data_IF_886718227225
#
_entry.id   IF_886718227225
#
_cell.length_a   1.000
_cell.length_b   1.000
_cell.length_c   1.000
_cell.angle_alpha   90.00
_cell.angle_beta   90.00
_cell.angle_gamma   90.00
#
_symmetry.space_group_name_H-M   'P 1'
#
loop_
_entity.id
_entity.type
_entity.pdbx_description
1 polymer ?
#
# COMPACT_ATOMS: atom_id res chain seq x y z
N UNK A 1 50.87 43.22 -9.56
CA UNK A 1 51.83 42.51 -10.03
C UNK A 1 51.57 41.35 -10.99
N UNK A 2 51.73 41.42 -11.61
CA UNK A 2 51.08 40.34 -13.04
C UNK A 2 51.00 38.93 -12.28
N UNK A 3 49.44 38.58 -11.96
CA UNK A 3 49.31 37.37 -11.28
C UNK A 3 49.47 36.03 -12.63
N UNK A 4 50.36 35.11 -11.85
CA UNK A 4 50.74 34.27 -13.08
C UNK A 4 49.69 33.00 -12.34
N UNK A 5 48.65 32.98 -13.47
CA UNK A 5 47.94 31.73 -14.02
C UNK A 5 46.73 31.67 -12.70
N UNK A 6 46.26 32.27 -12.28
CA UNK A 6 44.57 32.19 -11.43
C UNK A 6 43.77 31.16 -12.82
N UNK A 7 43.51 30.38 -12.04
CA UNK A 7 42.06 29.32 -12.97
C UNK A 7 41.49 30.42 -14.45
N UNK A 8 41.46 29.54 -14.98
CA UNK A 8 40.65 30.57 -16.13
C UNK A 8 38.98 30.47 -16.12
N UNK A 9 38.42 30.03 -14.89
CA UNK A 9 37.50 30.09 -14.85
C UNK A 9 37.06 30.77 -12.80
N UNK A 10 38.39 31.92 -12.49
CA UNK A 10 38.75 32.23 -11.55
C UNK A 10 37.40 33.15 -11.45
N UNK A 11 36.99 34.19 -12.32
CA UNK A 11 35.80 34.72 -12.24
C UNK A 11 34.35 34.63 -12.36
N UNK A 12 33.48 34.89 -12.27
CA UNK A 12 32.27 34.35 -12.55
C UNK A 12 31.91 34.55 -14.32
N UNK A 13 32.61 35.56 -14.76
CA UNK A 13 32.05 36.33 -15.85
C UNK A 13 32.84 35.29 -16.86
N UNK A 14 34.02 34.42 -16.00
CA UNK A 14 34.08 33.58 -17.11
C UNK A 14 34.24 32.06 -16.68
N UNK A 15 32.82 31.86 -16.30
CA UNK A 15 32.72 30.61 -16.11
C UNK A 15 32.89 29.24 -16.99
N UNK A 16 33.15 28.19 -16.91
CA UNK A 16 33.37 27.35 -17.56
C UNK A 16 32.47 26.53 -18.34
N UNK A 17 31.64 26.46 -19.11
CA UNK A 17 30.70 25.34 -19.69
C UNK A 17 31.08 23.98 -19.49
N UNK A 18 30.15 23.71 -18.73
CA UNK A 18 30.09 22.07 -18.25
C UNK A 18 28.70 21.40 -18.77
N UNK A 19 29.15 19.67 -18.66
CA UNK A 19 27.55 19.12 -18.91
C UNK A 19 28.00 18.03 -17.71
N UNK A 20 27.03 16.94 -17.70
CA UNK A 20 27.13 15.85 -17.07
C UNK A 20 28.29 15.10 -16.84
N UNK A 21 28.33 14.54 -15.65
CA UNK A 21 29.99 13.95 -15.39
C UNK A 21 31.14 14.38 -14.36
N UNK A 22 32.25 13.88 -14.77
CA UNK A 22 32.74 14.03 -13.72
C UNK A 22 34.13 15.08 -14.32
N UNK A 23 34.18 16.44 -13.75
CA UNK A 23 34.73 17.39 -13.77
C UNK A 23 36.17 17.64 -13.23
N UNK A 24 37.66 17.66 -13.54
CA UNK A 24 38.93 17.58 -12.75
C UNK A 24 39.12 19.46 -13.01
N UNK A 25 38.97 20.01 -11.36
CA UNK A 25 39.36 21.36 -11.32
C UNK A 25 40.67 21.52 -9.84
N UNK A 26 41.02 22.30 -10.12
CA UNK A 26 41.83 23.42 -9.15
C UNK A 26 40.96 24.65 -8.37
N UNK A 27 41.16 24.73 -7.51
CA UNK A 27 41.10 26.23 -6.54
C UNK A 27 42.34 27.16 -6.24
N UNK A 28 43.36 26.31 -6.73
CA UNK A 28 44.86 26.66 -5.91
C UNK A 28 45.02 28.09 -7.19
N UNK A 29 45.42 29.29 -6.14
CA UNK A 29 45.96 30.43 -6.54
C UNK A 29 44.45 31.44 -7.49
N UNK A 30 43.21 30.53 -6.85
CA UNK A 30 42.11 31.30 -7.04
C UNK A 30 41.83 32.56 -6.27
N UNK A 31 41.49 33.79 -6.88
CA UNK A 31 40.75 34.42 -5.83
C UNK A 31 38.89 34.31 -5.07
N UNK A 32 38.77 35.18 -4.82
CA UNK A 32 37.12 35.28 -4.33
C UNK A 32 36.04 35.97 -5.25
N UNK A 33 34.92 35.91 -6.01
CA UNK A 33 34.56 36.24 -6.79
C UNK A 33 33.00 36.63 -6.45
N UNK A 34 32.53 35.93 -5.67
CA UNK A 34 31.08 35.49 -5.62
C UNK A 34 30.60 36.80 -3.96
N UNK A 35 28.98 36.51 -4.11
CA UNK A 35 28.70 36.91 -2.62
C UNK A 35 28.98 36.12 -1.51
N UNK A 36 28.97 36.84 -0.12
CA UNK A 36 28.83 35.81 0.80
C UNK A 36 27.46 35.87 0.91
N UNK A 37 27.03 33.89 1.48
CA UNK A 37 26.31 32.98 1.20
C UNK A 37 25.21 33.65 2.16
N UNK A 38 23.74 33.19 2.35
CA UNK A 38 22.95 33.84 3.05
C UNK A 38 23.02 33.08 4.46
N UNK A 39 22.07 33.56 5.49
CA UNK A 39 22.09 32.89 6.52
C UNK A 39 21.56 31.08 6.50
N UNK A 40 20.75 30.88 5.73
CA UNK A 40 20.10 29.89 5.37
C UNK A 40 21.35 28.70 5.15
N UNK A 41 22.33 29.29 4.42
CA UNK A 41 23.31 28.11 4.00
C UNK A 41 24.77 28.13 5.31
N UNK A 42 24.40 28.89 6.46
CA UNK A 42 25.23 28.87 7.81
C UNK A 42 25.06 27.42 8.20
N UNK A 43 26.19 26.36 7.72
CA UNK A 43 25.82 25.39 8.85
C UNK A 43 27.01 25.30 9.63
N UNK A 44 26.60 26.70 10.49
CA UNK A 44 27.26 26.82 12.00
C UNK A 44 28.61 27.11 12.43
N UNK A 45 29.19 27.49 10.70
CA UNK A 45 30.80 27.53 10.59
C UNK A 45 31.06 28.80 10.11
N UNK A 46 29.80 29.52 9.26
CA UNK A 46 29.72 30.78 8.50
C UNK A 46 29.52 30.57 6.86
N UNK A 47 29.78 32.01 6.35
CA UNK A 47 29.07 32.15 5.19
C UNK A 47 30.20 32.60 4.17
N UNK A 48 31.85 32.64 4.70
CA UNK A 48 32.28 32.88 3.66
C UNK A 48 32.88 31.99 2.73
N UNK A 49 32.72 32.00 1.33
CA UNK A 49 33.97 31.39 0.37
C UNK A 49 35.15 31.89 0.45
N UNK A 50 36.10 31.26 0.27
CA UNK A 50 37.60 31.10 0.46
C UNK A 50 37.77 30.92 -1.51
N UNK A 51 38.80 30.82 -1.89
CA UNK A 51 39.16 30.85 -3.44
C UNK A 51 37.98 30.30 -4.00
N UNK A 52 37.48 30.42 -4.83
CA UNK A 52 36.47 30.00 -5.51
C UNK A 52 36.67 30.13 -7.08
N UNK A 53 35.70 28.95 -7.87
CA UNK A 53 35.95 29.28 -9.53
C UNK A 53 34.76 28.98 -9.94
N UNK A 54 34.14 28.93 -11.19
CA UNK A 54 32.80 28.65 -11.48
C UNK A 54 32.69 28.33 -13.04
N UNK A 55 31.53 27.44 -12.96
CA UNK A 55 30.77 26.91 -13.96
C UNK A 55 29.49 27.17 -14.36
N UNK A 56 29.50 26.83 -15.82
CA UNK A 56 28.06 27.26 -15.76
C UNK A 56 27.47 25.81 -16.41
N UNK A 57 26.07 25.59 -16.65
CA UNK A 57 25.29 24.26 -16.85
C UNK A 57 24.43 24.86 -17.47
N UNK A 58 23.78 24.13 -18.30
CA UNK A 58 22.96 24.31 -19.21
C UNK A 58 22.12 22.86 -19.34
N UNK A 59 21.03 22.57 -18.60
CA UNK A 59 20.54 21.37 -18.36
C UNK A 59 19.65 20.79 -19.49
N UNK A 60 19.45 19.66 -19.97
CA UNK A 60 18.89 19.11 -20.91
C UNK A 60 17.52 18.40 -20.64
N UNK A 61 17.15 18.93 -19.10
CA UNK A 61 16.05 18.09 -18.64
C UNK A 61 15.61 19.21 -17.23
N UNK A 62 14.31 19.11 -17.03
CA UNK A 62 14.12 19.38 -15.63
C UNK A 62 13.78 18.12 -14.75
N UNK A 63 14.30 18.43 -13.88
CA UNK A 63 14.61 17.45 -12.46
C UNK A 63 15.51 18.02 -11.43
N UNK A 64 15.50 16.43 -10.79
CA UNK A 64 16.90 16.75 -9.49
C UNK A 64 18.31 16.78 -10.05
N UNK A 65 19.65 17.72 -10.08
CA UNK A 65 20.85 18.08 -9.94
C UNK A 65 21.31 17.69 -9.03
N UNK A 66 22.36 16.80 -8.70
CA UNK A 66 23.47 16.83 -7.45
C UNK A 66 24.80 17.10 -8.18
N UNK A 67 25.04 17.78 -8.09
CA UNK A 67 26.15 18.25 -7.91
C UNK A 67 27.38 18.42 -6.50
N UNK A 68 28.68 17.41 -6.77
CA UNK A 68 29.19 16.89 -5.83
C UNK A 68 30.93 17.00 -5.66
N UNK A 69 31.38 17.17 -4.57
CA UNK A 69 32.72 17.29 -4.28
C UNK A 69 32.88 16.07 -3.34
N UNK A 70 32.51 15.27 -3.30
CA UNK A 70 32.53 14.42 -1.94
C UNK A 70 33.04 13.23 -1.83
N UNK A 71 34.04 13.68 -0.85
CA UNK A 71 35.45 12.16 -1.17
C UNK A 71 35.98 12.47 -2.68
N UNK A 72 35.88 13.12 -3.42
CA UNK A 72 36.41 13.63 -4.69
C UNK A 72 37.79 14.81 -4.79
N UNK A 73 37.36 15.69 -3.13
CA UNK A 73 38.53 16.68 -3.17
C UNK A 73 39.63 16.13 -2.03
N UNK A 74 40.48 17.26 -2.30
CA UNK A 74 41.96 17.06 -1.27
C UNK A 74 41.72 18.39 -0.26
N UNK A 75 40.41 19.08 0.03
CA UNK A 75 40.40 20.37 0.72
C UNK A 75 38.94 20.74 1.32
N UNK A 76 38.86 21.16 2.21
CA UNK A 76 37.12 21.59 2.63
C UNK A 76 36.51 22.25 1.93
N UNK A 77 35.70 22.09 1.03
CA UNK A 77 35.06 22.62 -0.37
C UNK A 77 33.51 23.06 0.12
N UNK A 78 33.07 23.83 -0.25
CA UNK A 78 31.96 24.81 -0.60
C UNK A 78 31.21 24.52 -2.01
N UNK A 79 29.76 24.19 -1.59
CA UNK A 79 29.43 24.42 -3.34
C UNK A 79 28.45 25.52 -3.23
N UNK A 80 27.66 26.10 -4.02
CA UNK A 80 26.34 26.80 -4.52
C UNK A 80 26.03 26.89 -5.89
N UNK A 81 24.61 26.87 -5.96
CA UNK A 81 24.26 27.11 -7.22
C UNK A 81 23.54 28.25 -7.14
N UNK A 82 23.24 28.87 -8.49
CA UNK A 82 22.54 30.25 -9.02
C UNK A 82 21.70 30.13 -10.14
N UNK A 83 20.88 31.11 -10.12
CA UNK A 83 19.99 31.42 -11.08
C UNK A 83 20.45 32.58 -11.69
N UNK A 84 20.35 33.19 -13.09
CA UNK A 84 20.59 34.20 -13.61
C UNK A 84 22.03 34.19 -14.24
N UNK A 85 22.75 35.99 -14.38
CA UNK A 85 23.93 35.70 -14.15
C UNK A 85 24.60 36.69 -13.28
N UNK A 86 25.94 36.62 -13.67
CA UNK A 86 26.94 37.17 -12.36
C UNK A 86 26.32 38.68 -11.88
N UNK A 87 25.47 39.46 -12.45
CA UNK A 87 25.34 41.23 -12.16
C UNK A 87 23.92 40.65 -11.29
N UNK A 88 23.36 39.61 -11.36
CA UNK A 88 22.08 39.62 -10.54
C UNK A 88 22.02 37.97 -9.99
N UNK A 89 23.12 37.39 -9.39
CA UNK A 89 22.96 35.84 -9.19
C UNK A 89 21.59 35.68 -7.76
N UNK A 90 20.98 34.65 -8.61
CA UNK A 90 19.52 33.91 -7.20
C UNK A 90 20.01 32.46 -6.70
N UNK A 91 20.72 32.67 -5.63
CA UNK A 91 20.80 31.41 -4.99
C UNK A 91 19.97 30.56 -5.00
N UNK A 92 20.17 28.86 -5.70
CA UNK A 92 19.26 28.01 -5.63
C UNK A 92 19.33 27.08 -4.58
N UNK A 93 20.49 26.89 -4.50
CA UNK A 93 21.32 25.81 -3.16
C UNK A 93 22.47 26.10 -3.05
N UNK A 94 22.95 25.26 -1.87
CA UNK A 94 24.40 25.56 -1.74
C UNK A 94 24.54 24.60 -0.41
N UNK A 95 25.85 24.03 -0.28
CA UNK A 95 26.25 23.15 0.90
C UNK A 95 27.96 23.53 1.23
N UNK A 96 28.11 23.23 2.87
CA UNK A 96 29.53 23.13 2.94
C UNK A 96 30.01 21.63 3.19
N UNK A 97 29.42 21.26 4.05
CA UNK A 97 29.79 19.70 4.86
C UNK A 97 28.83 18.59 4.09
N UNK A 98 28.90 18.23 2.84
CA UNK A 98 28.03 17.03 2.50
C UNK A 98 28.35 15.44 3.86
N UNK A 99 27.34 15.46 4.22
CA UNK A 99 26.94 14.00 4.91
C UNK A 99 27.48 13.05 4.29
N UNK A 100 28.47 12.32 5.37
CA UNK A 100 29.10 10.82 4.90
C UNK A 100 30.51 11.27 3.88
N UNK A 101 30.77 12.68 3.98
CA UNK A 101 31.86 13.66 2.79
C UNK A 101 32.81 13.26 4.08
N UNK A 102 34.12 12.87 3.52
CA UNK A 102 35.64 12.76 4.30
C UNK A 102 35.95 14.38 3.77
N UNK A 103 37.13 14.75 4.63
CA UNK A 103 37.55 16.09 4.40
C UNK A 103 36.86 17.56 4.28
N UNK A 104 35.71 17.52 5.21
CA UNK A 104 34.63 18.23 4.56
C UNK A 104 34.59 18.75 3.63
N UNK A 105 33.91 17.37 2.58
CA UNK A 105 33.63 17.82 1.22
C UNK A 105 32.41 17.71 0.97
N UNK A 106 31.41 18.39 -0.16
CA UNK A 106 30.45 18.97 -0.43
C UNK A 106 29.17 18.16 -1.34
N UNK A 107 28.09 17.88 -0.85
CA UNK A 107 27.53 17.86 -1.84
C UNK A 107 25.97 18.19 -1.84
N UNK A 108 25.45 18.57 -2.77
CA UNK A 108 24.56 19.41 -2.65
C UNK A 108 23.56 18.72 -4.19
N UNK A 109 22.32 18.76 -3.48
CA UNK A 109 20.67 18.39 -4.77
C UNK A 109 20.04 19.56 -4.90
N UNK A 110 19.99 20.15 -5.99
CA UNK A 110 19.39 20.90 -6.42
C UNK A 110 18.17 20.54 -7.74
N UNK A 111 16.96 21.54 -7.61
CA UNK A 111 16.04 21.48 -8.83
C UNK A 111 16.64 22.05 -10.24
N UNK A 112 16.57 21.68 -11.17
CA UNK A 112 16.92 22.52 -12.19
C UNK A 112 15.82 22.54 -13.41
N UNK A 113 15.49 23.46 -14.21
CA UNK A 113 14.64 23.20 -15.01
C UNK A 113 15.41 23.20 -16.56
N UNK A 114 14.80 22.78 -17.34
CA UNK A 114 15.26 22.71 -19.24
C UNK A 114 15.30 23.94 -19.62
N UNK A 115 16.83 23.95 -20.37
CA UNK A 115 17.04 24.91 -20.88
C UNK A 115 17.30 26.27 -20.37
N UNK A 116 17.19 26.47 -19.06
CA UNK A 116 17.69 27.55 -17.90
C UNK A 116 18.89 27.06 -17.35
N UNK A 117 20.03 27.87 -18.11
CA UNK A 117 21.10 27.94 -17.34
C UNK A 117 21.62 28.21 -16.04
N UNK A 118 22.27 27.29 -14.94
CA UNK A 118 22.60 27.61 -13.85
C UNK A 118 24.12 28.27 -13.78
N UNK A 119 24.30 29.12 -13.09
CA UNK A 119 26.16 29.10 -12.58
C UNK A 119 26.61 28.15 -11.09
N UNK A 120 27.10 26.86 -11.18
CA UNK A 120 28.10 26.85 -10.16
C UNK A 120 29.57 27.15 -9.54
N UNK A 121 29.57 27.54 -8.61
CA UNK A 121 30.53 28.07 -7.71
C UNK A 121 31.18 26.69 -7.00
N UNK A 122 32.31 26.80 -6.93
CA UNK A 122 32.95 25.35 -6.24
C UNK A 122 34.28 26.32 -5.64
N UNK A 123 34.22 26.54 -4.34
CA UNK A 123 35.23 26.97 -3.67
C UNK A 123 35.70 26.17 -2.39
N UNK A 124 36.25 26.58 -1.31
CA UNK A 124 36.52 26.47 0.21
C UNK A 124 36.16 26.87 1.36
N UNK A 125 36.31 26.44 2.69
CA UNK A 125 35.57 26.80 3.60
C UNK A 125 36.69 28.12 3.89
N UNK A 126 36.71 29.52 4.33
CA UNK A 126 37.34 30.51 5.11
C UNK A 126 38.60 30.79 4.52
N UNK A 127 38.59 30.15 2.96
CA UNK A 127 40.49 30.56 2.59
C UNK A 127 41.18 29.13 2.09
N UNK A 128 40.49 28.31 2.48
CA UNK A 128 40.91 26.79 2.23
C UNK A 128 40.81 26.76 0.48
N UNK A 129 41.73 25.97 0.35
CA UNK A 129 41.89 25.62 -1.76
C UNK A 129 42.78 24.87 -2.09
N UNK A 130 42.21 23.77 -3.13
CA UNK A 130 42.89 22.43 -3.62
C UNK A 130 42.71 22.63 -4.91
N UNK A 131 42.51 20.34 -4.69
CA UNK A 131 41.94 20.05 -6.41
C UNK A 131 41.43 19.06 -6.41
N UNK A 132 40.32 18.86 -6.97
CA UNK A 132 39.44 17.49 -7.17
C UNK A 132 38.62 16.94 -8.35
N UNK A 133 37.92 16.58 -7.83
CA UNK A 133 36.83 16.25 -9.25
C UNK A 133 35.40 16.87 -8.45
N UNK A 134 34.52 17.46 -9.65
CA UNK A 134 33.28 17.94 -9.48
C UNK A 134 32.71 17.29 -10.52
N UNK A 135 31.43 16.26 -9.69
CA UNK A 135 30.40 15.10 -10.37
C UNK A 135 29.51 15.92 -10.48
N UNK A 136 28.80 16.17 -11.59
CA UNK A 136 27.73 16.27 -12.42
C UNK A 136 26.70 14.96 -12.59
N UNK A 137 25.64 14.84 -11.96
CA UNK A 137 24.95 13.22 -12.15
C UNK A 137 23.55 13.78 -11.88
N UNK A 138 22.73 13.32 -12.96
CA UNK A 138 21.16 12.81 -12.84
C UNK A 138 21.19 11.95 -10.93
N UNK A 139 20.78 12.09 -10.10
CA UNK A 139 20.38 11.11 -9.30
C UNK A 139 20.23 9.83 -9.54
N UNK A 140 20.11 8.68 -9.74
CA UNK A 140 19.82 7.43 -10.18
C UNK A 140 17.89 7.27 -9.38
N UNK A 141 17.14 8.52 -8.87
CA UNK A 141 15.86 8.62 -8.34
C UNK A 141 15.46 9.11 -9.62
N UNK A 142 14.94 8.47 -10.79
CA UNK A 142 13.49 8.71 -11.53
C UNK A 142 13.21 7.87 -11.15
N UNK A 143 11.97 8.03 -9.48
CA UNK A 143 10.98 7.21 -9.03
C UNK A 143 10.11 6.76 -10.33
N UNK A 144 9.92 5.04 -10.07
CA UNK A 144 9.36 4.53 -11.18
C UNK A 144 7.84 4.66 -11.32
N UNK A 145 7.49 5.51 -9.83
CA UNK A 145 5.86 5.20 -9.59
C UNK A 145 5.62 6.96 -9.98
N UNK A 146 6.49 8.20 -10.79
CA UNK A 146 5.96 9.07 -10.53
C UNK A 146 6.39 9.38 -12.06
N UNK A 147 5.49 10.40 -12.56
CA UNK A 147 5.80 10.93 -14.06
C UNK A 147 6.94 11.42 -13.67
N UNK A 148 7.43 11.61 -15.38
CA UNK A 148 9.13 12.43 -15.55
C UNK A 148 8.86 12.35 -17.30
N UNK A 149 9.92 13.48 -17.89
CA UNK A 149 10.42 13.52 -19.30
C UNK A 149 11.08 12.52 -20.14
N UNK A 150 12.00 12.20 -19.16
CA UNK A 150 12.99 10.78 -19.46
C UNK A 150 12.31 9.93 -19.67
N UNK A 151 12.80 8.69 -20.70
CA UNK A 151 12.74 7.45 -20.56
C UNK A 151 13.30 6.63 -19.43
N UNK A 152 12.35 5.30 -18.74
CA UNK A 152 12.82 4.85 -18.05
C UNK A 152 13.05 4.99 -16.54
N UNK A 153 13.47 4.00 -15.45
CA UNK A 153 12.84 4.74 -13.87
C UNK A 153 13.99 4.07 -13.66
N UNK A 154 14.15 4.79 -12.04
CA UNK A 154 15.07 4.39 -10.79
C UNK A 154 15.75 2.78 -11.14
N UNK A 155 14.39 2.25 -10.70
CA UNK A 155 14.43 0.43 -10.63
C UNK A 155 14.60 -0.10 -11.82
N UNK A 156 15.88 -1.09 -12.39
CA UNK A 156 16.01 -1.68 -13.48
C UNK A 156 14.95 -2.95 -13.37
N UNK A 157 14.40 -3.57 -13.10
CA UNK A 157 13.55 -4.88 -12.90
C UNK A 157 12.11 -4.15 -13.33
N UNK A 158 11.76 -2.99 -12.89
CA UNK A 158 10.52 -2.57 -12.98
C UNK A 158 10.78 -1.39 -14.04
N UNK A 159 11.46 -0.83 -14.50
CA UNK A 159 11.70 -0.22 -15.65
C UNK A 159 11.67 -1.47 -16.53
N UNK A 160 12.25 -2.38 -17.06
CA UNK A 160 12.62 -3.59 -18.15
C UNK A 160 11.39 -4.16 -17.97
N UNK A 161 10.40 -4.03 -16.70
CA UNK A 161 9.01 -4.76 -17.21
C UNK A 161 7.81 -4.06 -17.34
N UNK A 162 7.77 -3.05 -16.99
CA UNK A 162 7.04 -1.72 -18.14
C UNK A 162 7.54 -1.47 -19.50
N UNK A 163 8.53 -1.67 -19.79
CA UNK A 163 9.34 -1.29 -20.27
C UNK A 163 8.70 -2.11 -22.02
N UNK A 164 8.61 -3.68 -21.31
CA UNK A 164 7.96 -4.89 -21.93
C UNK A 164 6.38 -4.86 -22.26
N UNK A 165 5.76 -4.19 -21.48
CA UNK A 165 4.18 -3.77 -21.76
C UNK A 165 4.09 -2.80 -22.72
N UNK A 166 4.93 -1.22 -22.46
CA UNK A 166 4.82 -0.14 -23.17
C UNK A 166 5.90 0.17 -23.44
N UNK A 167 6.45 -0.12 -24.52
CA UNK A 167 7.69 0.33 -24.93
C UNK A 167 8.02 1.81 -25.31
N UNK A 168 7.28 2.87 -25.49
CA UNK A 168 7.05 4.18 -25.66
C UNK A 168 7.85 4.54 -23.94
N UNK A 169 7.87 3.98 -22.78
CA UNK A 169 8.01 4.33 -21.71
C UNK A 169 9.85 4.19 -21.72
N UNK A 170 10.41 3.90 -22.32
CA UNK A 170 11.62 3.67 -22.68
C UNK A 170 12.39 4.52 -23.33
N UNK A 171 11.77 4.52 -24.75
CA UNK A 171 12.11 4.98 -25.88
C UNK A 171 11.67 6.98 -26.11
N UNK A 172 10.94 7.25 -25.16
CA UNK A 172 10.01 8.42 -25.36
C UNK A 172 9.83 9.46 -23.86
N UNK A 173 9.20 8.78 -23.28
CA UNK A 173 9.36 9.60 -21.24
C UNK A 173 8.27 8.56 -20.71
N UNK A 174 9.07 8.56 -19.65
CA UNK A 174 8.35 7.96 -18.34
C UNK A 174 6.96 8.74 -18.11
N UNK A 175 5.60 8.96 -18.61
CA UNK A 175 4.57 9.69 -18.76
C UNK A 175 3.60 8.98 -17.60
N UNK A 176 2.26 9.40 -17.41
CA UNK A 176 1.68 9.14 -16.19
C UNK A 176 0.98 7.74 -16.24
N UNK A 177 1.36 7.39 -17.30
CA UNK A 177 0.94 6.09 -18.34
C UNK A 177 1.67 4.73 -17.71
N UNK A 178 2.97 5.51 -17.52
CA UNK A 178 4.39 4.47 -17.09
C UNK A 178 4.24 4.41 -16.16
N UNK A 179 3.77 5.33 -15.19
CA UNK A 179 4.04 5.74 -13.56
C UNK A 179 3.06 4.75 -12.94
N UNK A 180 1.74 4.35 -13.86
CA UNK A 180 0.45 3.53 -13.63
C UNK A 180 0.74 2.14 -13.77
N UNK A 181 1.61 2.12 -14.73
CA UNK A 181 2.23 0.85 -15.39
C UNK A 181 2.56 0.15 -14.16
N UNK A 182 4.04 1.22 -13.51
CA UNK A 182 4.60 0.67 -12.78
C UNK A 182 4.20 0.29 -11.55
N UNK A 183 3.37 1.28 -11.01
CA UNK A 183 2.19 0.67 -9.47
C UNK A 183 1.36 -0.51 -9.79
N UNK A 184 0.96 -1.06 -11.18
CA UNK A 184 0.25 -2.51 -11.54
C UNK A 184 0.99 -3.32 -11.64
N UNK A 185 2.63 -3.26 -12.08
CA UNK A 185 3.07 -4.22 -12.24
C UNK A 185 4.07 -4.67 -11.50
N UNK A 186 4.87 -3.25 -11.23
CA UNK A 186 5.88 -3.38 -10.51
C UNK A 186 6.03 -3.79 -8.84
N UNK A 187 6.45 -4.54 -8.15
CA UNK A 187 6.74 -4.52 -6.73
C UNK A 187 6.76 -3.11 -6.43
N UNK A 188 5.89 -2.03 -5.64
CA UNK A 188 5.25 -1.61 -5.44
C UNK A 188 6.59 -0.52 -4.56
N UNK A 189 8.12 -0.80 -4.59
CA UNK A 189 8.73 -0.40 -3.97
C UNK A 189 8.68 -0.21 -2.47
N UNK A 190 7.67 -1.11 -2.07
CA UNK A 190 7.30 -1.31 -0.74
C UNK A 190 8.62 -1.87 -0.47
N UNK A 191 9.24 -1.05 0.81
CA UNK A 191 10.74 -1.08 1.34
C UNK A 191 10.59 -1.70 2.43
N UNK A 192 11.01 -3.02 2.02
CA UNK A 192 10.81 -4.36 2.98
C UNK A 192 10.50 -3.92 4.25
N UNK A 193 9.60 -3.96 4.99
CA UNK A 193 9.32 -2.47 6.73
C UNK A 193 8.48 -1.76 6.27
N UNK A 194 7.61 -1.40 5.46
CA UNK A 194 6.80 -0.33 5.27
C UNK A 194 5.15 -1.03 5.90
N UNK A 195 4.72 0.27 6.32
CA UNK A 195 3.31 -0.72 6.44
C UNK A 195 2.79 -1.58 7.48
N UNK A 196 3.49 -2.29 8.64
CA UNK A 196 3.76 -2.90 9.54
C UNK A 196 2.61 -2.34 10.57
N UNK A 197 1.02 -2.60 10.97
CA UNK A 197 0.54 -2.66 11.76
C UNK A 197 0.35 -2.58 13.38
N UNK A 198 1.55 -3.18 14.01
CA UNK A 198 2.00 -2.95 14.72
C UNK A 198 3.30 -1.85 14.77
N UNK A 199 3.64 -1.15 13.69
CA UNK A 199 4.66 -0.50 13.55
C UNK A 199 4.61 1.26 13.91
N UNK A 200 5.27 1.46 13.96
CA UNK A 200 5.76 3.34 14.56
C UNK A 200 5.17 4.56 13.72
N UNK A 201 4.71 5.11 14.81
CA UNK A 201 3.78 6.60 14.05
C UNK A 201 4.72 7.06 13.05
N UNK A 202 4.26 7.56 11.79
CA UNK A 202 4.90 8.11 10.61
C UNK A 202 5.12 9.50 10.90
N UNK A 203 4.61 10.16 11.92
CA UNK A 203 4.59 11.62 12.52
C UNK A 203 5.18 11.20 13.95
N UNK A 204 5.68 10.58 14.06
CA UNK A 204 7.21 10.97 15.41
C UNK A 204 8.22 10.35 15.17
N UNK A 205 8.95 11.00 15.66
CA UNK A 205 10.11 10.49 15.91
C UNK A 205 10.52 8.91 16.53
N UNK A 206 10.82 8.25 15.75
CA UNK A 206 11.53 6.44 16.61
C UNK A 206 12.59 6.31 16.09
N UNK A 207 13.04 4.97 16.93
CA UNK A 207 14.86 4.59 16.59
C UNK A 207 14.57 3.44 15.54
N UNK A 208 13.26 3.09 15.29
CA UNK A 208 13.32 1.74 13.95
C UNK A 208 13.28 2.36 12.37
N UNK A 209 13.38 2.30 12.00
CA UNK A 209 13.05 2.39 10.82
C UNK A 209 11.54 2.31 10.28
N UNK A 210 11.20 2.39 8.96
CA UNK A 210 9.83 2.31 8.55
C UNK A 210 8.64 2.95 9.11
N UNK A 211 7.50 3.02 9.22
CA UNK A 211 6.60 3.28 9.88
C UNK A 211 5.42 2.97 9.60
N UNK A 212 4.36 3.08 10.11
CA UNK A 212 2.87 2.41 9.88
C UNK A 212 1.85 2.30 9.07
N UNK A 213 1.95 3.04 8.69
CA UNK A 213 1.30 3.95 7.03
C UNK A 213 1.75 3.42 6.04
N UNK A 214 1.94 2.23 4.81
CA UNK A 214 2.21 2.04 3.55
C UNK A 214 2.59 3.05 2.76
N UNK A 215 1.47 3.54 2.85
CA UNK A 215 1.27 4.75 1.76
C UNK A 215 2.41 6.09 2.17
N UNK A 216 1.99 6.32 3.57
CA UNK A 216 2.77 7.45 3.79
C UNK A 216 4.66 6.89 4.00
N UNK A 217 4.90 5.59 4.66
CA UNK A 217 5.79 5.27 4.79
C UNK A 217 7.07 5.07 3.12
N UNK A 218 6.29 4.40 2.56
CA UNK A 218 6.86 4.39 0.86
C UNK A 218 7.16 5.76 0.04
N UNK A 219 6.02 6.30 0.61
CA UNK A 219 6.54 8.02 0.27
C UNK A 219 7.53 8.92 0.99
N UNK A 220 7.55 8.64 2.54
CA UNK A 220 8.78 9.06 2.74
C UNK A 220 10.12 8.59 2.15
N UNK A 221 9.98 7.31 2.44
CA UNK A 221 11.28 6.24 1.98
C UNK A 221 11.91 6.91 0.92
N UNK A 222 10.67 6.88 -0.18
CA UNK A 222 11.23 7.00 -1.27
C UNK A 222 11.89 8.62 -1.89
N UNK A 223 11.63 9.43 -0.96
CA UNK A 223 12.29 10.85 -0.61
C UNK A 223 13.62 10.65 -0.25
N UNK A 224 13.74 9.95 1.20
CA UNK A 224 14.84 9.93 2.02
C UNK A 224 15.32 8.22 2.61
N UNK A 225 15.56 7.38 1.58
CA UNK A 225 16.31 6.33 2.20
C UNK A 225 16.46 6.15 3.55
N UNK A 226 17.07 6.61 3.87
CA UNK A 226 17.90 6.80 5.46
C UNK A 226 16.45 6.50 6.70
N UNK A 227 15.11 7.03 6.19
CA UNK A 227 13.97 6.76 7.07
C UNK A 227 14.02 5.53 6.94
N UNK A 228 13.97 4.71 6.07
CA UNK A 228 13.83 2.69 5.82
C UNK A 228 15.47 2.07 6.01
N UNK A 229 15.92 2.91 6.67
CA UNK A 229 17.46 2.40 6.59
C UNK A 229 18.54 2.15 7.40
N UNK A 230 17.89 3.53 8.57
CA UNK A 230 18.46 3.65 9.92
C UNK A 230 17.50 3.57 11.01
N UNK A 231 16.95 5.08 10.71
CA UNK A 231 16.18 5.96 11.49
C UNK A 231 14.93 6.08 11.59
N UNK A 232 13.85 6.37 12.00
CA UNK A 232 12.74 7.61 11.62
C UNK A 232 12.85 8.85 12.52
N UNK A 233 14.02 9.67 11.91
CA UNK A 233 14.44 10.99 12.74
C UNK A 233 13.40 12.13 12.22
N UNK A 234 13.97 13.19 13.16
CA UNK A 234 12.97 14.35 12.88
C UNK A 234 13.00 14.73 11.00
N UNK A 235 13.66 14.55 10.52
CA UNK A 235 13.72 14.83 8.70
C UNK A 235 12.86 14.33 8.71
N UNK A 236 12.71 12.70 8.71
CA UNK A 236 11.45 11.85 8.41
C UNK A 236 9.61 12.32 8.62
N UNK A 237 10.30 12.74 9.88
CA UNK A 237 8.50 13.06 10.46
C UNK A 237 8.66 14.48 9.31
N UNK A 238 9.45 15.45 9.59
CA UNK A 238 9.12 16.69 8.50
C UNK A 238 8.37 16.77 7.24
N UNK A 239 9.42 15.57 6.46
CA UNK A 239 9.07 14.68 5.35
C UNK A 239 7.64 14.58 5.19
N UNK A 240 7.42 13.24 6.21
CA UNK A 240 5.82 12.76 6.53
C UNK A 240 4.94 14.31 6.43
N UNK A 241 4.91 14.92 7.26
CA UNK A 241 4.23 16.21 7.60
C UNK A 241 3.74 16.94 6.16
N UNK A 242 5.12 16.79 5.02
CA UNK A 242 5.01 17.76 4.14
C UNK A 242 4.23 16.53 2.61
N UNK A 243 4.57 15.39 2.68
CA UNK A 243 4.31 14.74 1.80
C UNK A 243 2.47 13.89 2.05
N UNK A 244 3.05 13.40 3.23
CA UNK A 244 1.14 11.91 3.50
C UNK A 244 0.17 13.35 3.69
N UNK A 245 -0.74 12.83 2.82
CA UNK A 245 -2.09 13.51 3.00
C UNK A 245 -2.66 13.63 4.69
N UNK A 246 -2.29 12.67 5.43
CA UNK A 246 -2.93 12.29 6.53
C UNK A 246 -1.91 11.78 7.50
N UNK A 247 -1.35 13.08 8.17
CA UNK A 247 0.24 12.48 9.14
C UNK A 247 -0.76 11.87 10.53
N UNK A 248 -2.13 11.63 10.39
CA UNK A 248 -3.35 11.09 11.63
C UNK A 248 -3.78 10.16 10.44
N UNK A 249 -3.27 9.11 10.02
CA UNK A 249 -4.23 8.16 10.46
C UNK A 249 -4.25 7.16 11.66
N UNK A 250 -5.09 7.33 13.17
CA UNK A 250 -4.51 7.03 13.77
C UNK A 250 -5.17 4.85 13.49
N UNK A 251 -5.06 3.73 13.72
CA UNK A 251 -5.08 2.29 13.16
C UNK A 251 -6.93 2.13 12.54
N UNK A 252 -6.63 1.86 11.58
CA UNK A 252 -7.66 2.13 10.42
C UNK A 252 -9.30 1.80 11.48
N UNK A 253 -10.32 2.73 11.16
CA UNK A 253 -11.35 2.36 11.95
C UNK A 253 -11.89 0.92 11.81
N UNK A 254 -12.38 0.25 13.49
CA UNK A 254 -12.37 -1.02 13.40
C UNK A 254 -13.37 -1.42 11.94
N UNK A 255 -13.26 -2.68 11.42
CA UNK A 255 -14.15 -3.16 10.20
C UNK A 255 -15.58 -2.92 10.88
N UNK A 256 -16.45 -2.30 9.30
CA UNK A 256 -17.97 -2.31 9.54
C UNK A 256 -18.42 -3.40 10.60
N UNK A 257 -17.90 -4.53 10.34
CA UNK A 257 -18.04 -5.93 10.98
C UNK A 257 -17.91 -6.20 12.35
N UNK A 258 -17.44 -5.11 12.92
CA UNK A 258 -15.98 -5.44 14.13
C UNK A 258 -17.24 -6.38 15.79
N UNK A 259 -18.29 -5.51 15.60
CA UNK A 259 -19.36 -5.91 16.60
C UNK A 259 -20.48 -6.87 16.18
N UNK A 260 -20.75 -7.99 17.09
CA UNK A 260 -21.65 -8.74 16.85
C UNK A 260 -23.30 -7.95 16.24
N UNK A 261 -23.37 -6.90 16.98
CA UNK A 261 -24.78 -6.00 16.19
C UNK A 261 -23.98 -5.61 14.90
N UNK A 262 -23.54 -5.23 14.44
CA UNK A 262 -23.16 -4.80 13.06
C UNK A 262 -22.98 -5.53 12.13
N UNK A 263 -22.99 -7.20 12.11
CA UNK A 263 -22.46 -8.13 11.46
C UNK A 263 -23.41 -8.06 9.75
N UNK A 264 -22.31 -7.58 9.05
CA UNK A 264 -22.41 -7.65 7.48
C UNK A 264 -23.23 -9.23 6.30
N UNK A 265 -24.13 -9.06 6.32
CA UNK A 265 -24.72 -10.21 4.88
C UNK A 265 -23.74 -10.88 4.37
N UNK A 266 -23.74 -12.06 4.15
CA UNK A 266 -23.08 -13.01 3.40
C UNK A 266 -24.09 -12.54 2.11
N UNK A 267 -24.09 -12.11 1.18
CA UNK A 267 -25.07 -11.85 -0.14
C UNK A 267 -23.50 -12.64 -1.30
N UNK A 268 -22.74 -13.41 -1.20
CA UNK A 268 -21.50 -13.99 -2.21
C UNK A 268 -21.13 -15.13 -1.86
N UNK A 269 -20.85 -15.90 -2.62
CA UNK A 269 -19.87 -17.25 -2.62
C UNK A 269 -18.65 -16.84 -1.82
N UNK A 270 -18.02 -15.63 -1.70
CA UNK A 270 -16.60 -15.58 -1.47
C UNK A 270 -17.03 -14.07 -0.92
N UNK A 271 -17.03 -13.43 0.16
CA UNK A 271 -16.64 -11.96 0.93
C UNK A 271 -15.31 -11.82 1.45
N UNK A 272 -14.77 -10.70 1.32
CA UNK A 272 -13.44 -10.63 1.91
C UNK A 272 -13.65 -10.25 3.64
N UNK A 273 -12.52 -10.01 4.05
CA UNK A 273 -13.14 -9.57 5.53
C UNK A 273 -11.76 -9.28 5.78
N UNK A 274 -11.59 -8.44 7.04
CA UNK A 274 -10.14 -8.03 7.55
C UNK A 274 -10.36 -8.05 9.29
N UNK A 275 -9.00 -8.76 9.94
CA UNK A 275 -9.32 -8.49 11.07
C UNK A 275 -8.46 -7.34 11.69
N UNK A 276 -7.76 -6.80 10.61
CA UNK A 276 -6.97 -5.06 11.15
C UNK A 276 -8.11 -4.14 11.83
N UNK A 277 -7.09 -3.75 12.78
CA UNK A 277 -8.22 -2.91 14.08
C UNK A 277 -9.70 -3.67 14.02
N UNK A 278 -9.64 -4.65 14.02
CA UNK A 278 -10.87 -5.69 14.90
C UNK A 278 -10.30 -5.47 16.21
N UNK A 279 -11.69 -5.46 17.20
CA UNK A 279 -11.76 -5.34 18.60
C UNK A 279 -12.25 -7.09 18.85
N UNK A 280 -12.03 -7.30 20.03
CA UNK A 280 -12.40 -8.74 20.80
C UNK A 280 -13.77 -8.99 21.14
N UNK A 281 -14.67 -9.24 20.45
CA UNK A 281 -16.21 -9.16 20.98
C UNK A 281 -16.21 -10.10 22.12
N UNK A 282 -17.29 -9.44 23.17
CA UNK A 282 -17.57 -10.44 24.25
C UNK A 282 -18.70 -11.78 24.34
N UNK A 283 -19.29 -11.85 22.96
CA UNK A 283 -20.45 -13.00 22.95
C UNK A 283 -19.85 -13.56 22.02
N UNK A 284 -20.31 -14.89 21.88
CA UNK A 284 -20.39 -15.96 20.93
C UNK A 284 -19.11 -16.42 21.45
N UNK A 285 -18.97 -16.82 22.58
CA UNK A 285 -18.08 -18.22 22.95
C UNK A 285 -18.05 -19.55 22.06
N UNK A 286 -16.60 -19.70 21.84
CA UNK A 286 -16.77 -20.80 20.83
C UNK A 286 -16.14 -22.22 21.61
N UNK A 287 -16.41 -23.26 21.45
CA UNK A 287 -15.77 -24.76 21.92
C UNK A 287 -14.61 -25.25 21.59
N UNK A 288 -14.22 -24.65 20.54
CA UNK A 288 -12.98 -25.18 19.82
C UNK A 288 -11.45 -24.70 20.69
N UNK A 289 -11.90 -23.47 21.50
CA UNK A 289 -10.68 -22.91 21.58
C UNK A 289 -11.13 -21.70 23.08
N UNK A 290 -10.16 -21.64 23.73
CA UNK A 290 -10.45 -20.58 24.53
C UNK A 290 -10.12 -19.06 24.74
N UNK A 291 -10.02 -18.53 23.65
CA UNK A 291 -9.16 -17.41 23.22
C UNK A 291 -9.57 -17.72 21.57
N UNK A 292 -10.66 -16.33 21.19
CA UNK A 292 -10.97 -16.20 19.73
C UNK A 292 -9.89 -15.11 19.26
N UNK A 293 -9.29 -14.22 19.92
CA UNK A 293 -8.18 -13.19 19.09
C UNK A 293 -9.52 -12.27 19.13
N UNK A 294 -8.86 -11.21 18.23
CA UNK A 294 -10.03 -10.16 17.67
C UNK A 294 -11.17 -10.93 16.31
N UNK A 295 -11.94 -10.20 16.20
CA UNK A 295 -13.19 -11.26 15.67
C UNK A 295 -14.14 -10.04 15.19
N UNK A 296 -14.41 -10.55 13.58
CA UNK A 296 -15.53 -10.35 12.87
C UNK A 296 -16.65 -10.79 12.78
N UNK A 297 -17.83 -10.35 12.39
CA UNK A 297 -19.13 -10.94 12.19
C UNK A 297 -19.93 -11.00 11.10
N UNK A 298 -20.55 -12.31 10.54
CA UNK A 298 -21.45 -12.20 9.48
C UNK A 298 -23.28 -12.15 9.54
N UNK A 299 -23.93 -12.44 9.07
CA UNK A 299 -24.95 -12.94 8.86
C UNK A 299 -24.92 -13.84 7.64
N UNK A 300 -25.72 -14.86 8.01
CA UNK A 300 -26.06 -15.84 6.69
C UNK A 300 -27.58 -16.31 6.94
N UNK A 301 -28.20 -15.75 5.59
CA UNK A 301 -29.23 -16.08 5.34
C UNK A 301 -29.40 -17.64 4.89
N UNK A 302 -29.86 -18.77 5.45
CA UNK A 302 -29.57 -19.76 4.43
C UNK A 302 -30.99 -19.80 3.10
N UNK A 303 -30.11 -20.40 2.38
CA UNK A 303 -30.75 -20.81 0.93
C UNK A 303 -31.24 -22.17 1.09
N UNK A 304 -31.13 -23.00 2.01
CA UNK A 304 -30.92 -24.44 1.58
C UNK A 304 -32.06 -25.08 3.23
N UNK A 305 -32.34 -26.07 3.31
CA UNK A 305 -32.13 -26.84 4.10
C UNK A 305 -31.69 -28.08 4.14
N UNK A 306 -30.41 -27.88 4.96
CA UNK A 306 -29.15 -29.17 5.05
C UNK A 306 -28.19 -28.81 5.55
N UNK A 307 -26.80 -28.85 4.84
CA UNK A 307 -25.61 -28.03 5.66
C UNK A 307 -24.89 -27.25 4.89
N UNK A 308 -25.11 -26.09 5.68
CA UNK A 308 -23.94 -24.89 4.98
C UNK A 308 -22.64 -25.22 6.05
N UNK A 309 -21.66 -24.77 4.60
CA UNK A 309 -19.95 -24.93 4.93
C UNK A 309 -19.62 -23.34 4.75
N UNK A 310 -18.64 -23.38 5.69
CA UNK A 310 -17.99 -22.24 6.02
C UNK A 310 -16.70 -22.13 5.90
N UNK A 311 -15.90 -21.54 5.68
CA UNK A 311 -14.45 -21.98 5.09
C UNK A 311 -13.81 -20.55 4.85
N UNK A 312 -12.44 -20.37 5.61
CA UNK A 312 -11.79 -19.12 5.31
C UNK A 312 -10.07 -19.62 4.98
N UNK A 313 -10.33 -20.70 4.11
CA UNK A 313 -9.21 -21.13 3.88
C UNK A 313 -8.66 -20.63 2.82
N UNK A 314 -7.36 -19.94 2.99
CA UNK A 314 -6.74 -19.20 1.89
C UNK A 314 -6.69 -18.14 2.66
N UNK A 315 -6.85 -17.47 3.45
CA UNK A 315 -6.25 -16.20 4.52
C UNK A 315 -4.94 -16.07 4.99
N UNK A 316 -4.12 -15.26 4.86
CA UNK A 316 -2.58 -15.15 5.37
C UNK A 316 -2.04 -15.37 6.60
N UNK A 317 -2.98 -16.09 7.58
CA UNK A 317 -1.95 -16.84 8.89
C UNK A 317 -3.65 -17.25 9.37
N UNK A 318 -3.30 -17.70 10.05
CA UNK A 318 -4.40 -19.25 11.09
C UNK A 318 -5.50 -18.23 11.81
N UNK A 319 -7.06 -18.65 10.68
CA UNK A 319 -7.74 -18.10 11.23
C UNK A 319 -8.93 -19.53 12.40
N UNK A 320 -9.95 -18.56 13.20
CA UNK A 320 -10.71 -19.16 13.80
C UNK A 320 -12.24 -19.15 13.00
N UNK A 321 -13.06 -20.04 12.99
CA UNK A 321 -14.70 -19.86 12.26
C UNK A 321 -15.82 -20.68 13.49
N UNK A 322 -16.98 -19.66 13.68
CA UNK A 322 -17.62 -20.31 14.69
C UNK A 322 -18.62 -19.74 13.95
N UNK A 323 -20.13 -20.59 14.50
CA UNK A 323 -21.29 -20.48 13.96
C UNK A 323 -22.32 -20.99 14.53
N UNK A 324 -23.50 -19.37 14.84
CA UNK A 324 -23.97 -19.62 15.74
C UNK A 324 -25.76 -19.60 15.11
N UNK A 325 -26.86 -19.68 16.05
CA UNK A 325 -28.19 -19.88 15.72
C UNK A 325 -28.76 -18.97 16.88
N UNK A 326 -29.75 -18.07 16.67
CA UNK A 326 -30.26 -17.30 17.39
C UNK A 326 -29.66 -15.45 16.90
N UNK A 327 -30.88 -14.86 17.41
CA UNK A 327 -31.21 -13.50 16.50
C UNK A 327 -30.43 -12.38 17.56
N UNK A 328 -29.66 -12.78 18.17
CA UNK A 328 -29.81 -11.15 19.10
C UNK A 328 -28.02 -11.77 19.59
N UNK A 329 -27.12 -11.52 19.78
CA UNK A 329 -25.86 -11.11 20.66
C UNK A 329 -25.61 -12.03 22.06
N UNK A 330 -26.89 -11.42 22.87
CA UNK A 330 -27.22 -11.98 23.78
C UNK A 330 -27.54 -13.45 24.24
N UNK A 331 -27.73 -14.27 23.50
CA UNK A 331 -28.55 -15.47 23.03
C UNK A 331 -27.93 -16.62 22.42
N UNK A 332 -26.69 -16.37 21.84
CA UNK A 332 -25.85 -17.26 20.55
C UNK A 332 -26.08 -18.70 21.37
N UNK A 333 -26.52 -19.31 20.17
CA UNK A 333 -26.44 -21.09 20.42
C UNK A 333 -25.59 -21.64 19.52
N UNK A 334 -24.37 -22.05 19.78
CA UNK A 334 -22.76 -22.19 19.17
C UNK A 334 -23.56 -23.50 18.43
N UNK A 335 -23.28 -23.90 17.17
CA UNK A 335 -23.96 -24.72 15.93
C UNK A 335 -22.98 -25.66 15.70
N UNK A 336 -21.12 -24.81 15.95
CA UNK A 336 -20.17 -25.36 15.41
C UNK A 336 -19.14 -24.45 15.50
N UNK A 337 -18.07 -25.12 15.39
CA UNK A 337 -16.90 -24.13 15.22
C UNK A 337 -15.19 -25.05 14.71
N UNK A 338 -14.23 -23.96 14.00
CA UNK A 338 -13.23 -24.89 13.64
C UNK A 338 -11.61 -24.13 14.09
N UNK A 339 -10.56 -24.17 14.51
CA UNK A 339 -9.78 -23.72 14.60
C UNK A 339 -7.94 -24.70 13.90
N UNK A 340 -7.91 -24.29 13.04
CA UNK A 340 -7.10 -24.61 12.12
C UNK A 340 -6.08 -23.52 11.44
N UNK A 341 -5.07 -23.34 10.49
CA UNK A 341 -4.51 -22.89 9.72
C UNK A 341 -5.43 -22.57 8.52
N UNK A 342 -6.22 -23.33 8.22
CA UNK A 342 -7.29 -23.63 6.92
C UNK A 342 -8.80 -23.75 8.24
N UNK A 343 -9.47 -23.19 8.44
CA UNK A 343 -10.52 -23.31 9.44
C UNK A 343 -11.98 -23.79 8.44
N UNK A 344 -12.48 -24.53 8.51
CA UNK A 344 -13.54 -24.81 8.13
C UNK A 344 -14.53 -25.82 8.99
N UNK A 345 -15.92 -25.26 8.70
CA UNK A 345 -17.24 -25.51 9.65
C UNK A 345 -18.17 -26.12 8.39
N UNK A 346 -18.99 -27.11 9.00
CA UNK A 346 -20.00 -27.63 8.23
C UNK A 346 -21.24 -27.66 9.75
N UNK A 347 -22.60 -26.85 9.23
CA UNK A 347 -23.42 -26.82 10.12
C UNK A 347 -25.01 -27.02 9.68
N UNK A 348 -25.95 -27.92 10.24
CA UNK A 348 -27.03 -28.01 9.86
C UNK A 348 -27.80 -26.47 9.74
N UNK A 349 -28.25 -26.08 8.37
CA UNK A 349 -29.33 -25.13 8.56
C UNK A 349 -30.65 -24.79 8.19
N UNK A 350 -31.67 -24.31 8.40
CA UNK A 350 -32.94 -24.29 7.55
C UNK A 350 -33.22 -22.90 7.18
N UNK A 351 -33.92 -23.63 5.94
CA UNK A 351 -34.09 -22.39 4.86
C UNK A 351 -34.82 -20.89 5.34
N UNK A 352 -34.57 -19.88 5.06
CA UNK A 352 -35.15 -18.80 5.34
C UNK A 352 -34.43 -18.54 6.55
N UNK A 353 -33.99 -19.16 7.69
CA UNK A 353 -33.22 -18.85 8.89
C UNK A 353 -32.07 -18.07 9.02
N UNK A 354 -31.96 -17.09 9.70
CA UNK A 354 -30.53 -16.42 9.78
C UNK A 354 -29.94 -16.96 10.71
N UNK A 355 -28.34 -17.48 10.54
CA UNK A 355 -27.03 -17.60 11.30
C UNK A 355 -26.19 -16.60 11.30
N UNK A 356 -25.41 -16.40 12.76
CA UNK A 356 -24.55 -15.50 12.73
C UNK A 356 -23.29 -16.51 12.60
N UNK A 357 -21.97 -16.01 11.80
CA UNK A 357 -20.32 -16.56 11.71
C UNK A 357 -19.41 -15.45 12.07
N UNK A 358 -19.02 -15.66 13.38
CA UNK A 358 -17.65 -15.67 13.75
C UNK A 358 -16.48 -15.81 13.30
N UNK A 359 -16.01 -14.71 12.61
CA UNK A 359 -14.53 -15.33 12.34
C UNK A 359 -13.34 -14.35 13.46
N UNK A 360 -12.56 -14.89 13.41
CA UNK A 360 -11.37 -14.47 14.37
C UNK A 360 -9.98 -14.88 14.33
N UNK A 361 -8.95 -14.48 15.01
CA UNK A 361 -7.86 -14.64 14.70
C UNK A 361 -6.91 -13.73 15.43
N UNK A 362 -5.86 -13.74 14.97
CA UNK A 362 -4.35 -12.70 15.38
C UNK A 362 -4.94 -11.28 14.54
N UNK A 363 -4.86 -10.21 14.83
CA UNK A 363 -4.94 -8.49 13.97
C UNK A 363 -4.61 -8.05 13.77
N UNK A 364 -3.83 -9.05 12.05
CA UNK A 364 -3.14 -8.75 11.15
C UNK A 364 -3.95 -9.76 9.88
N UNK A 365 -4.90 -10.23 10.30
CA UNK A 365 -5.39 -11.41 9.49
C UNK A 365 -6.14 -10.71 8.46
N UNK A 366 -5.71 -10.80 7.11
CA UNK A 366 -7.15 -10.43 6.02
C UNK A 366 -7.48 -12.11 5.23
N UNK A 367 -8.57 -12.35 4.75
CA UNK A 367 -8.73 -13.21 3.81
C UNK A 367 -10.22 -13.13 3.27
N UNK A 368 -10.88 -13.99 2.73
CA UNK A 368 -12.36 -14.43 2.11
C UNK A 368 -13.18 -15.31 3.10
N UNK A 369 -14.22 -15.36 3.18
CA UNK A 369 -14.69 -16.21 3.96
C UNK A 369 -15.62 -16.62 2.47
N UNK A 370 -15.54 -17.93 2.73
CA UNK A 370 -16.21 -18.75 1.51
C UNK A 370 -17.76 -19.75 2.28
N UNK A 371 -18.38 -19.38 1.73
CA UNK A 371 -20.06 -20.12 2.04
C UNK A 371 -20.59 -21.12 0.51
N UNK A 372 -21.10 -22.02 1.21
CA UNK A 372 -21.98 -22.78 0.44
C UNK A 372 -22.99 -23.57 1.25
N UNK A 373 -24.20 -23.96 0.46
CA UNK A 373 -25.51 -24.63 0.99
C UNK A 373 -25.51 -25.62 0.20
N UNK A 374 -25.30 -27.37 1.31
CA UNK A 374 -25.60 -28.29 0.04
C UNK A 374 -27.22 -28.83 0.72
N UNK A 375 -28.50 -28.46 0.00
CA UNK A 375 -29.86 -28.50 0.42
C UNK A 375 -30.95 -28.28 -0.39
N UNK A 376 -31.86 -28.08 -0.36
CA UNK A 376 -33.04 -28.21 -1.09
C UNK A 376 -33.72 -26.86 -0.02
N UNK A 377 -34.22 -25.51 -0.42
CA UNK A 377 -34.70 -24.04 0.21
C UNK A 377 -36.05 -24.95 -0.15
N UNK A 378 -36.55 -25.24 -0.73
CA UNK A 378 -38.34 -25.82 -0.95
C UNK A 378 -38.64 -26.40 0.48
N UNK A 379 -39.58 -25.29 0.94
CA UNK A 379 -40.15 -26.44 2.01
C UNK A 379 -40.61 -27.81 1.43
N UNK A 380 -40.33 -28.89 2.41
CA UNK A 380 -40.63 -30.36 1.78
C UNK A 380 -42.11 -30.29 1.39
N UNK A 381 -42.11 -30.45 -0.01
CA UNK A 381 -43.03 -29.89 -0.71
C UNK A 381 -43.42 -31.82 -0.82
N UNK A 382 -43.85 -32.58 0.18
CA UNK A 382 -44.41 -34.10 -0.30
C UNK A 382 -45.48 -34.47 -0.83
N UNK A 383 -45.95 -33.40 -1.42
CA UNK A 383 -47.59 -33.16 -2.36
C UNK A 383 -46.44 -32.96 -3.94
N UNK A 384 -45.65 -32.59 -4.25
CA UNK A 384 -45.28 -32.15 -5.31
C UNK A 384 -44.71 -34.16 -6.00
N UNK A 385 -45.26 -34.79 -6.88
CA UNK A 385 -45.06 -35.59 -6.63
C UNK A 385 -44.09 -36.56 -8.34
N UNK A 386 -44.25 -35.12 -8.94
CA UNK A 386 -43.53 -35.25 -10.57
C UNK A 386 -42.31 -34.55 -10.59
N UNK A 387 -42.10 -33.83 -9.55
CA UNK A 387 -40.94 -33.01 -8.89
C UNK A 387 -40.25 -31.66 -9.77
N UNK A 388 -41.74 -30.89 -10.44
CA UNK A 388 -41.94 -29.42 -11.14
C UNK A 388 -41.64 -28.61 -10.21
N UNK A 389 -41.57 -28.77 -8.79
CA UNK A 389 -41.77 -27.88 -8.06
C UNK A 389 -42.79 -26.75 -7.87
N UNK A 390 -44.05 -27.82 -8.48
CA UNK A 390 -45.08 -27.27 -7.92
C UNK A 390 -46.19 -28.10 -7.41
N UNK A 391 -46.87 -27.95 -6.73
CA UNK A 391 -48.33 -28.96 -6.46
C UNK A 391 -49.71 -28.17 -7.26
N UNK A 392 -49.56 -29.13 -8.22
CA UNK A 392 -50.90 -28.71 -9.30
C UNK A 392 -52.00 -30.25 -10.14
N UNK A 393 -52.61 -29.77 -10.62
CA UNK A 393 -53.65 -31.04 -11.33
C UNK A 393 -52.63 -32.62 -11.94
N UNK A 394 -51.52 -32.42 -11.83
CA UNK A 394 -50.62 -33.51 -11.93
C UNK A 394 -49.92 -34.34 -10.78
N UNK A 395 -49.54 -33.76 -10.06
CA UNK A 395 -49.99 -34.54 -8.26
C UNK A 395 -50.93 -34.91 -8.02
N UNK A 396 -52.12 -33.90 -7.93
CA UNK A 396 -53.38 -34.46 -7.92
C UNK A 396 -54.11 -36.06 -8.62
N UNK A 397 -53.28 -36.03 -9.54
CA UNK A 397 -53.36 -37.34 -10.77
C UNK A 397 -52.34 -38.52 -10.18
N UNK A 398 -51.46 -38.25 -9.64
CA UNK A 398 -50.43 -39.49 -9.06
C UNK A 398 -50.96 -39.58 -7.29
N UNK A 399 -51.64 -39.04 -6.95
CA UNK A 399 -51.90 -39.40 -5.78
C UNK A 399 -53.40 -39.96 -5.92
N UNK A 400 -54.60 -39.41 -6.72
CA UNK A 400 -55.87 -40.44 -7.17
C UNK A 400 -55.61 -41.47 -8.05
N UNK A 401 -54.11 -41.84 -8.21
CA UNK A 401 -53.51 -42.96 -9.20
C UNK A 401 -53.00 -43.69 -7.91
N UNK A 402 -53.28 -43.51 -6.94
CA UNK A 402 -52.61 -44.51 -5.95
C UNK A 402 -53.65 -44.95 -4.81
N UNK A 403 -54.96 -44.14 -5.09
CA UNK A 403 -55.85 -44.31 -4.09
C UNK A 403 -56.46 -45.63 -3.47
N UNK A 404 -55.96 -45.92 -2.01
CA UNK A 404 -56.45 -46.92 -1.35
C UNK A 404 -55.35 -48.21 -1.04
N UNK A 405 -54.29 -47.32 -1.89
CA UNK A 405 -52.95 -48.29 -1.77
C UNK A 405 -52.38 -48.19 -0.29
N UNK A 406 -51.66 -48.84 -0.30
CA UNK A 406 -50.98 -48.78 1.35
C UNK A 406 -49.27 -48.74 0.82
N UNK A 407 -48.28 -47.92 1.40
CA UNK A 407 -46.84 -47.74 1.40
C UNK A 407 -46.52 -46.85 0.02
N UNK A 408 -47.26 -45.99 -0.76
CA UNK A 408 -47.05 -45.48 -1.72
C UNK A 408 -46.45 -43.52 -1.07
N UNK A 409 -45.31 -43.05 -1.60
CA UNK A 409 -45.27 -41.99 -1.58
C UNK A 409 -46.68 -40.52 -1.19
N UNK A 410 -47.53 -41.04 -1.80
CA UNK A 410 -48.93 -40.53 -1.96
C UNK A 410 -49.91 -40.14 -0.49
N UNK A 411 -48.78 -41.06 0.20
CA UNK A 411 -49.69 -41.11 1.63
C UNK A 411 -48.91 -39.74 2.40
N UNK A 412 -49.40 -38.93 2.29
CA UNK A 412 -48.92 -37.51 3.43
C UNK A 412 -48.66 -37.19 4.62
N UNK A 413 -49.77 -38.37 5.78
CA UNK A 413 -50.11 -38.69 6.63
C UNK A 413 -49.48 -39.55 7.49
N UNK A 414 -48.58 -40.56 6.42
CA UNK A 414 -47.77 -41.56 6.91
C UNK A 414 -49.11 -42.59 7.91
N UNK A 415 -50.45 -42.62 7.66
CA UNK A 415 -51.29 -43.57 8.34
C UNK A 415 -51.15 -45.11 7.77
N UNK A 416 -50.44 -44.85 6.67
CA UNK A 416 -50.12 -46.43 5.42
C UNK A 416 -51.44 -46.41 4.49
N UNK A 417 -52.02 -45.65 4.43
CA UNK A 417 -53.65 -45.92 3.50
C UNK A 417 -53.59 -44.26 2.80
N UNK A 418 -53.38 -44.37 1.49
CA UNK A 418 -53.72 -42.97 0.99
C UNK A 418 -55.24 -42.86 0.85
N UNK A 419 -55.98 -41.83 1.18
CA UNK A 419 -57.53 -41.52 1.29
C UNK A 419 -57.37 -40.03 1.29
N UNK A 420 -58.89 -39.35 1.56
CA UNK A 420 -59.43 -38.01 2.11
C UNK A 420 -58.46 -37.33 2.94
N UNK A 421 -57.94 -37.66 3.63
CA UNK A 421 -56.99 -37.20 4.45
C UNK A 421 -55.57 -36.85 3.66
N UNK A 422 -54.63 -37.34 2.88
CA UNK A 422 -53.67 -37.31 1.97
C UNK A 422 -54.24 -36.19 0.84
N UNK A 423 -55.60 -36.24 0.38
CA UNK A 423 -56.21 -35.23 -0.53
C UNK A 423 -56.35 -33.74 0.12
N UNK A 424 -56.97 -33.82 1.48
CA UNK A 424 -56.85 -32.83 1.92
C UNK A 424 -55.59 -31.98 2.59
N UNK A 425 -54.51 -32.63 2.55
CA UNK A 425 -52.86 -32.19 2.80
C UNK A 425 -52.68 -31.64 1.29
N UNK A 426 -52.81 -32.10 0.26
CA UNK A 426 -52.30 -32.14 -1.47
C UNK A 426 -52.72 -30.69 -1.56
N UNK A 427 -53.96 -30.86 -1.41
CA UNK A 427 -54.92 -29.85 -1.77
C UNK A 427 -55.14 -28.29 -0.52
N UNK A 428 -54.37 -28.51 0.42
CA UNK A 428 -53.67 -27.30 1.51
C UNK A 428 -52.32 -26.61 0.52
N UNK A 429 -51.47 -27.47 0.17
CA UNK A 429 -50.43 -27.80 -0.22
C UNK A 429 -50.31 -27.23 -1.75
N UNK A 430 -51.59 -26.99 -2.69
CA UNK A 430 -51.73 -26.52 -3.67
C UNK A 430 -51.07 -25.23 -4.09
N UNK A 431 -50.13 -25.24 -5.02
CA UNK A 431 -49.68 -24.06 -5.86
C UNK A 431 -47.97 -23.90 -5.82
N UNK A 432 -47.09 -23.29 -6.30
CA UNK A 432 -45.71 -23.18 -6.28
C UNK A 432 -45.06 -23.56 -5.29
N UNK A 433 -43.89 -24.74 -4.85
CA UNK A 433 -43.39 -24.53 -4.10
C UNK A 433 -42.32 -23.11 -3.79
N UNK A 434 -42.69 -22.46 -2.47
CA UNK A 434 -42.44 -21.49 -1.73
C UNK A 434 -41.26 -21.45 -0.37
#
# INVERSE_FOLDING_TARGET
MLHADAPDNDLCGDAIVVGLGDIQYSTIDAGTDGPELPQSCNEGFGNVFGADIWYSFTPGYTGALRISTCNQADYDTRLAAYEQGCDDLVLVGCNDDGFGCGSYSSDLLILVTVDVPILIRVGGWKGESGTGTLTLEIPLDSDCFMDHAEPGCDDQACSQQVCSIQPSCCDQAWDQECASLALANCDNGGSEGCGDPDGDDCCTVHPAPFCSDEDCCDQVCNTFAECCQVEWDQLCVTIAEQICTTCDDPPPPPPANDDCGDAVLIDSELIPYTLVSATQSPEGSASCTDDFGVDVWFIYEAECNGIATFSTCGATDASRIAVYEGDLCGNLIELGCSEATCSEVQVEVTCGMSYRVKVGGPGDVTGELASSCEGDCAPPCPADFDGNDVVDGADLGVLLSAWGSTGSPADLNDDMLVDGMDLGILLFLWGPCE
#
